data_IF_601886701448
#
_entry.id   IF_601886701448
#
_cell.length_a   1.000
_cell.length_b   1.000
_cell.length_c   1.000
_cell.angle_alpha   90.00
_cell.angle_beta   90.00
_cell.angle_gamma   90.00
#
_symmetry.space_group_name_H-M   'P 1'
#
loop_
_entity.id
_entity.type
_entity.pdbx_description
1 polymer ?
#
# COMPACT_ATOMS: atom_id res chain seq x y z
N UNK A 1 27.29 -20.30 5.71
CA UNK A 1 27.28 -19.74 7.16
C UNK A 1 27.85 -18.48 7.26
N UNK A 2 29.31 -18.15 6.63
CA UNK A 2 30.13 -17.10 7.21
C UNK A 2 29.53 -16.08 6.16
N UNK A 3 29.33 -16.32 4.73
CA UNK A 3 28.76 -15.18 3.48
C UNK A 3 27.61 -14.93 3.94
N UNK A 4 26.40 -15.46 4.55
CA UNK A 4 25.17 -14.55 5.15
C UNK A 4 25.69 -13.57 6.12
N UNK A 5 26.49 -14.18 6.93
CA UNK A 5 26.82 -13.08 8.43
C UNK A 5 27.87 -11.83 7.55
N UNK A 6 28.29 -12.15 6.80
CA UNK A 6 29.19 -10.71 5.81
C UNK A 6 28.09 -10.21 5.59
N UNK A 7 27.17 -10.54 4.26
CA UNK A 7 25.85 -9.91 3.57
C UNK A 7 25.12 -8.71 4.50
N UNK A 8 24.98 -9.81 5.52
CA UNK A 8 24.32 -9.21 6.71
C UNK A 8 24.62 -7.60 7.19
N UNK A 9 26.18 -7.70 7.80
CA UNK A 9 26.50 -6.97 8.16
C UNK A 9 26.92 -5.63 7.55
N UNK A 10 27.05 -5.83 5.62
CA UNK A 10 27.10 -4.90 4.27
C UNK A 10 26.00 -4.26 4.67
N UNK A 11 24.76 -5.35 4.43
CA UNK A 11 23.49 -4.51 4.04
C UNK A 11 23.05 -3.38 5.31
N UNK A 12 23.37 -3.89 6.61
CA UNK A 12 23.68 -3.12 8.14
C UNK A 12 23.87 -1.32 7.74
N UNK A 13 25.46 -1.85 7.21
CA UNK A 13 26.01 -0.53 7.11
C UNK A 13 26.16 0.23 5.91
N UNK A 14 25.87 -0.42 4.57
CA UNK A 14 25.14 0.54 3.58
C UNK A 14 23.32 0.72 3.16
N UNK A 15 23.01 0.19 4.09
CA UNK A 15 21.00 -0.01 3.37
C UNK A 15 20.38 0.29 5.19
N UNK A 16 21.01 1.08 6.12
CA UNK A 16 20.30 1.25 7.36
C UNK A 16 18.96 1.70 7.27
N UNK A 17 17.83 1.13 8.11
CA UNK A 17 16.41 1.06 8.18
C UNK A 17 15.74 0.87 6.91
N UNK A 18 16.48 -0.01 5.78
CA UNK A 18 15.66 -0.36 4.75
C UNK A 18 15.69 -1.80 4.43
N UNK A 19 16.53 -2.27 5.87
CA UNK A 19 16.61 -3.91 5.59
C UNK A 19 14.86 -4.66 6.17
N UNK A 20 14.60 -5.11 5.64
CA UNK A 20 13.25 -5.91 6.21
C UNK A 20 13.27 -7.04 6.53
N UNK A 21 12.80 -7.57 7.47
CA UNK A 21 13.23 -9.70 7.60
C UNK A 21 11.90 -9.80 7.20
N UNK A 22 11.92 -10.50 6.41
CA UNK A 22 11.04 -11.69 5.11
C UNK A 22 10.45 -12.47 5.66
N UNK A 23 11.46 -13.23 6.60
CA UNK A 23 10.80 -14.50 7.84
C UNK A 23 10.01 -14.01 8.29
N UNK A 24 9.58 -13.09 8.53
CA UNK A 24 8.46 -12.32 9.77
C UNK A 24 7.55 -12.06 9.02
N UNK A 25 7.51 -11.75 7.82
CA UNK A 25 6.56 -11.98 6.47
C UNK A 25 5.75 -12.96 6.54
N UNK A 26 6.04 -14.46 6.63
CA UNK A 26 5.43 -15.12 6.92
C UNK A 26 4.52 -15.54 8.25
N UNK A 27 4.84 -15.23 8.85
CA UNK A 27 4.14 -15.20 10.15
C UNK A 27 3.22 -14.29 10.35
N UNK A 28 3.07 -13.33 9.32
CA UNK A 28 1.91 -12.16 9.41
C UNK A 28 1.11 -12.54 8.66
N UNK A 29 1.33 -13.04 7.53
CA UNK A 29 0.26 -13.34 6.13
C UNK A 29 -0.74 -14.55 6.24
N UNK A 30 -0.80 -15.39 7.56
CA UNK A 30 -1.87 -16.34 7.72
C UNK A 30 -2.90 -15.63 7.80
N UNK A 31 -3.60 -15.81 7.32
CA UNK A 31 -5.23 -15.09 7.13
C UNK A 31 -5.55 -13.54 6.55
N UNK A 32 -4.49 -12.84 6.62
CA UNK A 32 -4.59 -11.56 6.28
C UNK A 32 -4.57 -11.21 4.55
N UNK A 33 -5.33 -10.64 3.48
CA UNK A 33 -4.64 -10.88 2.52
C UNK A 33 -4.65 -9.40 1.82
N UNK A 34 -3.60 -9.20 3.07
CA UNK A 34 -3.03 -7.58 2.74
C UNK A 34 -1.45 -8.02 1.39
N UNK A 35 -1.12 -6.90 0.62
CA UNK A 35 -0.22 -7.12 0.08
C UNK A 35 1.12 -7.07 0.46
N UNK A 36 1.94 -7.72 0.22
CA UNK A 36 3.18 -8.08 0.91
C UNK A 36 4.01 -7.15 1.46
N UNK A 37 4.36 -6.34 0.52
CA UNK A 37 4.98 -4.76 1.00
C UNK A 37 4.27 -3.87 1.92
N UNK A 38 2.67 -3.78 2.02
CA UNK A 38 2.19 -3.55 3.24
C UNK A 38 2.83 -3.63 4.28
N UNK A 39 2.57 -5.11 4.21
CA UNK A 39 3.59 -6.48 5.73
C UNK A 39 4.87 -5.54 6.11
N UNK A 40 5.68 -5.68 4.68
CA UNK A 40 6.76 -4.96 4.99
C UNK A 40 7.47 -3.75 5.15
N UNK A 41 6.31 -2.65 5.05
CA UNK A 41 6.90 -1.00 5.51
C UNK A 41 6.15 -1.34 7.14
N UNK A 42 5.47 -1.50 7.49
CA UNK A 42 5.08 -1.82 9.19
C UNK A 42 6.11 -2.92 9.70
N UNK A 43 6.50 -4.46 9.39
CA UNK A 43 7.35 -5.12 9.44
C UNK A 43 8.81 -3.57 9.92
N UNK A 44 9.28 -3.09 8.91
CA UNK A 44 10.70 -2.26 8.74
C UNK A 44 10.16 -1.33 9.80
N UNK A 45 9.41 -0.62 10.51
CA UNK A 45 8.75 0.10 11.18
C UNK A 45 8.72 -0.28 12.76
N UNK A 46 8.30 -1.25 12.66
CA UNK A 46 8.08 -2.09 14.22
C UNK A 46 9.15 -3.44 14.79
N UNK A 47 9.85 -3.73 13.55
CA UNK A 47 10.94 -5.21 14.06
C UNK A 47 12.14 -4.47 12.91
N UNK A 48 12.72 -3.41 13.93
CA UNK A 48 14.17 -3.23 12.74
C UNK A 48 14.88 -3.61 14.01
N UNK A 49 14.96 -4.45 15.49
CA UNK A 49 15.69 -4.37 16.35
C UNK A 49 16.30 -6.32 15.74
N UNK A 50 17.60 -6.60 16.49
CA UNK A 50 17.60 -8.33 16.44
C UNK A 50 17.41 -8.85 17.69
N UNK A 51 16.91 -7.95 18.71
CA UNK A 51 16.09 -8.69 19.69
C UNK A 51 15.06 -9.15 19.73
N UNK A 52 15.04 -10.52 19.92
CA UNK A 52 13.95 -11.89 19.73
C UNK A 52 12.80 -11.10 20.77
N UNK A 53 12.53 -10.62 21.43
CA UNK A 53 11.71 -10.49 22.72
C UNK A 53 10.68 -8.81 22.21
N UNK A 54 12.14 -8.00 21.48
CA UNK A 54 11.61 -6.63 21.13
C UNK A 54 10.89 -6.95 19.46
N UNK A 55 11.62 -7.83 18.50
CA UNK A 55 11.06 -8.45 17.47
C UNK A 55 9.53 -8.97 17.69
N UNK A 56 9.61 -10.02 18.60
CA UNK A 56 8.31 -10.47 19.15
C UNK A 56 6.96 -9.90 19.41
N UNK A 57 7.70 -8.49 20.13
CA UNK A 57 6.54 -7.24 20.29
C UNK A 57 5.74 -6.48 18.88
N UNK A 58 7.07 -6.63 18.70
CA UNK A 58 6.90 -5.86 17.24
C UNK A 58 5.47 -6.53 15.97
N UNK A 59 6.18 -7.78 15.99
CA UNK A 59 5.04 -8.56 15.43
C UNK A 59 3.79 -8.78 15.95
N UNK A 60 3.25 -8.73 17.16
CA UNK A 60 2.22 -8.61 17.80
C UNK A 60 1.75 -7.53 17.54
N UNK A 61 2.56 -6.29 17.69
CA UNK A 61 2.04 -5.23 17.28
C UNK A 61 1.44 -4.47 16.08
N UNK A 62 2.62 -5.31 14.73
CA UNK A 62 1.94 -5.40 13.62
C UNK A 62 -0.12 -5.97 13.04
N UNK A 63 0.61 -7.33 13.99
CA UNK A 63 -1.03 -7.95 13.97
C UNK A 63 -2.03 -7.33 14.39
N UNK A 64 -1.76 -6.62 15.51
CA UNK A 64 -3.27 -5.46 15.79
C UNK A 64 -3.20 -4.38 15.14
N UNK A 65 -1.92 -3.87 14.54
CA UNK A 65 -2.85 -2.69 13.41
C UNK A 65 -3.35 -3.20 12.01
N UNK A 66 -3.07 -4.75 11.64
CA UNK A 66 -3.44 -5.21 10.54
C UNK A 66 -5.07 -5.40 10.66
N UNK A 67 -5.24 -6.08 12.26
CA UNK A 67 -6.62 -6.17 12.56
C UNK A 67 -7.55 -5.21 12.68
N UNK A 68 -6.75 -3.95 13.11
CA UNK A 68 -7.69 -3.12 13.70
C UNK A 68 -8.00 -2.07 12.62
N UNK A 69 -7.13 -1.78 11.50
CA UNK A 69 -6.68 -0.78 10.95
C UNK A 69 -7.02 -1.08 9.56
N UNK A 70 -6.55 -2.71 9.04
CA UNK A 70 -6.78 -2.84 7.64
C UNK A 70 -8.11 -3.18 7.02
N UNK A 71 -8.60 -2.22 6.12
CA UNK A 71 -10.26 -2.48 5.54
C UNK A 71 -10.45 -3.61 4.67
N UNK A 72 -10.98 -4.88 4.96
CA UNK A 72 -11.99 -5.36 4.31
C UNK A 72 -13.47 -4.95 3.49
N UNK A 73 -13.31 -5.43 2.48
CA UNK A 73 -14.23 -4.88 0.99
C UNK A 73 -15.69 -5.26 2.32
N UNK A 74 -15.74 -6.19 2.86
CA UNK A 74 -16.90 -7.25 3.59
C UNK A 74 -17.06 -6.31 4.99
N UNK A 75 -15.93 -5.87 5.42
CA UNK A 75 -16.31 -5.09 7.05
C UNK A 75 -15.86 -3.53 6.32
N UNK A 76 -16.00 -2.88 5.51
CA UNK A 76 -16.11 -1.45 5.24
C UNK A 76 -17.46 -0.93 6.28
N UNK A 77 -18.92 -1.36 6.56
CA UNK A 77 -19.57 -0.70 7.02
C UNK A 77 -19.94 -0.91 8.45
N UNK A 78 -18.95 -1.95 8.85
CA UNK A 78 -18.73 -2.13 10.64
C UNK A 78 -17.63 -0.82 10.48
N UNK A 79 -16.20 -0.93 10.10
CA UNK A 79 -15.72 0.20 9.62
C UNK A 79 -16.06 1.94 10.40
N UNK A 80 -17.04 1.74 9.02
CA UNK A 80 -17.79 3.32 8.80
C UNK A 80 -18.68 3.29 10.13
N UNK A 81 -19.27 2.76 11.04
CA UNK A 81 -20.44 2.90 11.58
C UNK A 81 -18.88 3.15 13.50
N UNK A 82 -18.23 2.04 13.31
CA UNK A 82 -16.44 2.66 14.39
C UNK A 82 -16.59 3.55 13.76
N UNK A 83 -15.91 4.60 13.24
CA UNK A 83 -15.59 6.18 12.69
C UNK A 83 -16.96 7.11 13.25
N UNK A 84 -18.14 6.53 12.49
CA UNK A 84 -19.42 7.53 13.41
C UNK A 84 -19.81 7.37 14.95
N UNK A 85 -19.23 5.94 15.65
CA UNK A 85 -19.49 6.08 16.90
C UNK A 85 -17.95 7.14 17.31
N UNK A 86 -16.72 6.72 17.28
CA UNK A 86 -15.73 7.13 18.09
C UNK A 86 -15.39 8.95 17.60
N UNK A 87 -16.05 9.31 16.64
CA UNK A 87 -15.73 10.32 15.83
C UNK A 87 -13.95 10.74 15.01
N UNK A 88 -13.49 8.77 14.99
CA UNK A 88 -12.19 9.42 14.69
C UNK A 88 -11.71 7.86 14.51
N UNK A 89 -11.23 6.84 13.15
CA UNK A 89 -10.54 5.89 12.95
C UNK A 89 -9.20 5.82 12.62
N UNK A 90 -8.45 5.29 12.50
CA UNK A 90 -7.53 4.78 11.15
C UNK A 90 -7.28 4.08 10.59
N UNK A 91 -7.38 3.90 9.22
CA UNK A 91 -7.72 2.86 8.43
C UNK A 91 -6.70 2.59 7.16
N UNK A 92 -6.28 1.58 7.20
CA UNK A 92 -5.24 1.24 6.03
C UNK A 92 -5.95 0.72 4.69
N UNK A 93 -5.81 1.45 3.73
CA UNK A 93 -6.71 1.55 2.33
C UNK A 93 -5.94 1.75 1.14
N UNK A 94 -6.52 1.26 -0.11
CA UNK A 94 -5.64 1.67 -1.11
C UNK A 94 -6.56 3.04 -1.50
N UNK A 95 -5.89 4.15 -1.95
CA UNK A 95 -6.20 5.57 -1.92
C UNK A 95 -5.51 5.91 -3.58
N UNK A 96 -7.03 6.32 -4.31
CA UNK A 96 -6.87 7.18 -5.28
C UNK A 96 -7.17 8.42 -5.45
N UNK A 97 -6.80 9.56 -6.30
CA UNK A 97 -7.35 10.77 -5.90
C UNK A 97 -7.80 11.35 -7.89
N UNK A 98 -8.89 11.93 -7.40
CA UNK A 98 -9.38 12.68 -8.77
C UNK A 98 -9.53 14.23 -8.48
N UNK A 99 -9.04 14.62 -9.55
CA UNK A 99 -9.52 16.55 -9.41
C UNK A 99 -11.10 16.68 -10.06
N UNK A 100 -11.25 17.35 -9.32
CA UNK A 100 -12.84 17.59 -9.94
C UNK A 100 -12.78 18.84 -10.71
N UNK A 101 -12.85 19.38 -11.90
CA UNK A 101 -13.00 20.50 -12.77
C UNK A 101 -13.57 21.42 -12.18
N UNK A 102 -14.37 21.24 -11.80
CA UNK A 102 -15.99 22.26 -11.95
C UNK A 102 -15.98 22.72 -10.01
N UNK A 103 -15.73 21.81 -9.36
CA UNK A 103 -15.19 22.38 -7.74
C UNK A 103 -13.94 22.64 -7.41
N UNK A 104 -12.52 22.96 -8.59
CA UNK A 104 -11.10 22.55 -8.61
C UNK A 104 -10.71 22.69 -7.14
N UNK A 105 -10.98 20.93 -6.88
CA UNK A 105 -10.58 20.85 -5.58
C UNK A 105 -10.28 19.56 -6.23
N UNK A 106 -9.47 18.73 -5.45
CA UNK A 106 -9.30 17.26 -5.33
C UNK A 106 -10.05 16.38 -4.18
N UNK A 107 -10.65 15.60 -4.65
CA UNK A 107 -11.09 14.06 -4.09
C UNK A 107 -10.67 12.67 -3.96
N UNK A 108 -10.34 12.52 -2.66
CA UNK A 108 -9.61 11.03 -2.53
C UNK A 108 -10.89 9.88 -2.80
N UNK A 109 -10.59 8.95 -3.34
CA UNK A 109 -11.23 7.57 -3.14
C UNK A 109 -10.81 6.36 -2.47
N UNK A 110 -11.67 5.85 -1.65
CA UNK A 110 -10.91 4.66 -0.87
C UNK A 110 -11.45 2.91 -1.33
N UNK A 111 -10.80 2.60 -1.97
CA UNK A 111 -10.62 1.12 -2.69
C UNK A 111 -11.89 0.07 -1.46
N UNK A 112 -11.13 -0.37 -0.66
CA UNK A 112 -12.11 -1.35 0.34
C UNK A 112 -13.46 -0.83 0.82
N UNK A 113 -12.73 0.78 1.86
CA UNK A 113 -13.82 1.62 2.05
C UNK A 113 -14.96 1.86 1.54
N UNK A 114 -14.87 1.98 0.21
CA UNK A 114 -15.92 2.04 -0.68
C UNK A 114 -16.49 3.86 -0.74
N UNK A 115 -15.65 4.74 0.33
CA UNK A 115 -15.86 5.86 0.35
C UNK A 115 -14.95 6.49 -1.14
N UNK A 116 -16.12 7.52 -1.50
CA UNK A 116 -15.59 8.55 -2.86
C UNK A 116 -16.28 9.40 -2.22
N UNK A 117 -15.23 10.93 -2.82
CA UNK A 117 -15.92 12.35 -2.51
C UNK A 117 -15.38 12.82 -1.23
N UNK A 118 -14.28 12.03 -0.96
CA UNK A 118 -13.60 12.62 0.69
C UNK A 118 -12.42 13.58 -0.04
N UNK A 119 -12.46 15.17 0.57
CA UNK A 119 -11.83 15.86 0.37
C UNK A 119 -10.18 15.90 0.56
N UNK A 120 -9.54 16.09 -0.22
CA UNK A 120 -8.22 15.61 0.55
C UNK A 120 -7.62 17.52 0.09
N UNK A 121 -6.52 17.51 0.68
CA UNK A 121 -5.58 18.80 0.44
C UNK A 121 -4.67 18.48 -1.20
N UNK A 122 -4.34 19.69 -1.96
CA UNK A 122 -3.17 19.54 -2.83
C UNK A 122 -2.06 19.04 -2.87
N UNK A 123 -1.59 19.28 -1.44
CA UNK A 123 -0.46 19.58 -0.60
C UNK A 123 -0.02 17.45 -1.25
N UNK A 124 -1.01 16.80 -0.71
CA UNK A 124 -1.16 15.11 -1.30
C UNK A 124 -1.06 14.53 -2.32
N UNK A 125 -1.63 14.57 -3.39
CA UNK A 125 -1.22 14.87 -4.90
C UNK A 125 0.19 15.59 -5.84
N UNK A 126 0.38 16.87 -4.93
CA UNK A 126 1.63 17.46 -5.75
C UNK A 126 2.88 16.62 -5.11
N UNK A 127 2.75 16.10 -4.16
CA UNK A 127 4.38 15.17 -3.48
C UNK A 127 4.14 13.73 -3.76
N UNK A 128 2.96 13.33 -4.37
CA UNK A 128 2.71 11.66 -4.59
C UNK A 128 2.06 11.43 -5.79
N UNK A 129 2.18 12.14 -6.99
CA UNK A 129 1.64 11.90 -8.37
C UNK A 129 0.86 10.78 -8.62
N UNK A 130 1.68 9.42 -8.27
CA UNK A 130 0.80 8.07 -8.00
C UNK A 130 -0.47 7.90 -7.70
N UNK A 131 -0.76 8.67 -6.54
CA UNK A 131 -2.48 9.39 -5.98
C UNK A 131 -3.48 9.37 -7.23
N UNK A 132 -2.85 9.95 -8.47
CA UNK A 132 -3.44 10.12 -9.27
C UNK A 132 -3.73 9.44 -10.27
N UNK A 133 -2.30 8.50 -10.18
CA UNK A 133 -2.28 7.42 -11.18
C UNK A 133 -2.45 6.05 -10.80
N UNK A 134 -3.60 5.09 -10.27
CA UNK A 134 -3.73 3.86 -10.22
C UNK A 134 -3.78 4.04 -8.57
N UNK A 135 -3.38 4.34 -7.87
CA UNK A 135 -3.52 4.61 -6.23
C UNK A 135 -2.32 3.93 -5.50
N UNK A 136 -2.21 4.65 -4.27
CA UNK A 136 -1.70 4.26 -3.13
C UNK A 136 -1.85 3.43 -2.18
N UNK A 137 -1.35 1.96 -1.32
CA UNK A 137 -1.84 1.82 0.08
C UNK A 137 -1.09 2.90 1.06
N UNK A 138 -1.85 3.68 1.92
CA UNK A 138 -2.24 4.80 2.57
C UNK A 138 -2.60 4.20 4.24
N UNK A 139 -1.90 4.70 4.96
CA UNK A 139 -2.87 4.97 6.28
C UNK A 139 -3.48 6.17 6.74
N UNK A 140 -4.49 6.10 7.02
CA UNK A 140 -5.16 6.88 6.73
C UNK A 140 -5.72 7.10 8.23
N UNK A 141 -5.66 8.72 8.86
CA UNK A 141 -6.50 9.09 10.06
C UNK A 141 -7.47 9.79 9.44
N UNK A 142 -8.73 9.28 9.45
CA UNK A 142 -10.12 9.88 9.51
C UNK A 142 -10.80 10.73 10.55
N UNK A 143 -11.44 11.30 10.17
CA UNK A 143 -12.72 12.12 11.38
C UNK A 143 -13.89 12.24 10.75
N UNK A 144 -14.73 12.28 12.08
CA UNK A 144 -16.51 12.37 11.51
C UNK A 144 -16.79 12.93 12.17
N UNK A 145 -17.16 14.63 11.56
CA UNK A 145 -17.68 15.89 12.58
C UNK A 145 -19.55 14.99 12.21
N UNK A 146 -20.42 14.68 12.95
CA UNK A 146 -21.44 15.37 13.07
C UNK A 146 -22.33 16.56 12.61
N UNK A 147 -22.94 16.93 11.70
CA UNK A 147 -23.25 18.12 11.56
C UNK A 147 -24.34 18.32 13.00
N UNK A 148 -24.09 19.63 13.67
CA UNK A 148 -25.47 19.84 14.67
C UNK A 148 -26.21 20.05 13.90
N UNK A 149 -27.43 19.49 13.83
CA UNK A 149 -28.79 19.24 13.77
C UNK A 149 -29.54 20.62 14.42
N UNK A 150 -28.53 21.84 14.75
CA UNK A 150 -29.38 22.99 15.55
C UNK A 150 -29.69 23.68 15.13
N UNK A 151 -29.45 23.74 13.33
CA UNK A 151 -30.59 24.91 12.35
C UNK A 151 -32.25 24.59 12.64
N UNK A 152 -32.96 24.49 13.77
CA UNK A 152 -33.93 24.30 13.77
C UNK A 152 -34.47 25.78 13.03
N UNK A 153 -35.33 25.93 12.27
CA UNK A 153 -36.04 27.14 11.50
C UNK A 153 -36.60 27.84 12.45
N UNK A 154 -35.69 29.36 12.53
CA UNK A 154 -36.47 30.28 12.99
C UNK A 154 -37.76 30.90 12.48
N UNK A 155 -38.77 30.06 12.84
CA UNK A 155 -40.14 30.68 12.75
C UNK A 155 -40.35 32.60 13.35
N UNK A 156 -40.70 32.92 12.72
CA UNK A 156 -40.77 34.26 13.67
C UNK A 156 -42.16 33.92 14.46
N UNK A 157 -42.35 35.28 14.97
CA UNK A 157 -43.77 34.79 16.06
C UNK A 157 -44.96 35.15 15.80
N UNK A 158 -44.88 35.08 14.17
CA UNK A 158 -46.06 35.89 13.12
C UNK A 158 -46.23 33.95 12.35
N UNK A 159 -45.46 32.94 12.37
CA UNK A 159 -45.31 31.55 11.78
C UNK A 159 -45.01 31.68 10.30
N UNK A 160 -44.44 32.83 9.76
CA UNK A 160 -43.77 32.48 8.46
C UNK A 160 -42.43 32.42 8.25
N UNK A 161 -42.29 31.29 7.16
CA UNK A 161 -41.08 31.06 6.75
C UNK A 161 -40.22 32.28 6.60
N UNK A 162 -38.86 32.47 7.07
CA UNK A 162 -38.01 33.61 6.37
C UNK A 162 -37.76 32.63 5.39
N UNK A 163 -37.69 33.03 4.16
CA UNK A 163 -36.68 31.99 3.12
C UNK A 163 -35.53 32.61 3.45
N UNK A 164 -34.56 32.36 4.06
CA UNK A 164 -33.43 32.75 3.82
C UNK A 164 -32.67 32.51 2.36
N UNK A 165 -32.02 32.82 1.85
CA UNK A 165 -31.25 33.07 0.37
C UNK A 165 -30.50 31.89 0.96
N UNK A 166 -30.69 30.55 0.35
CA UNK A 166 -29.95 29.49 0.20
C UNK A 166 -28.85 29.81 -0.07
N UNK A 167 -27.49 29.92 0.58
CA UNK A 167 -25.95 29.97 0.32
C UNK A 167 -26.20 28.19 -0.04
N UNK A 168 -26.02 28.01 -1.41
CA UNK A 168 -25.77 27.06 -2.07
C UNK A 168 -24.95 25.71 -0.68
N UNK A 169 -25.81 25.49 0.08
CA UNK A 169 -24.62 24.31 0.97
C UNK A 169 -23.73 23.39 0.29
N UNK A 170 -22.35 23.73 0.35
CA UNK A 170 -21.64 22.93 -0.15
C UNK A 170 -21.33 21.84 0.59
N UNK A 171 -22.10 20.81 -0.37
CA UNK A 171 -22.16 19.78 0.38
C UNK A 171 -20.41 19.09 0.91
N UNK A 172 -20.54 19.12 2.24
CA UNK A 172 -18.98 18.68 3.10
C UNK A 172 -19.71 17.31 3.21
N UNK A 173 -18.71 16.50 3.16
CA UNK A 173 -18.61 15.13 3.50
C UNK A 173 -18.51 15.14 4.88
N UNK A 174 -18.98 14.46 5.93
CA UNK A 174 -18.91 14.42 7.07
C UNK A 174 -17.55 13.49 7.71
N UNK A 175 -17.32 13.05 7.08
CA UNK A 175 -15.38 12.81 6.76
C UNK A 175 -15.07 13.67 6.02
N UNK A 176 -13.64 13.91 6.34
CA UNK A 176 -12.48 14.38 6.72
C UNK A 176 -11.04 13.19 6.73
N UNK A 177 -10.25 14.04 5.81
CA UNK A 177 -9.04 13.35 6.10
C UNK A 177 -8.22 14.24 6.94
N UNK A 178 -7.72 13.74 8.16
CA UNK A 178 -6.72 14.85 8.94
C UNK A 178 -5.13 14.37 8.78
N UNK A 179 -4.93 13.29 8.26
CA UNK A 179 -3.38 12.62 7.99
C UNK A 179 -3.60 11.29 6.95
N UNK A 180 -2.88 11.53 6.07
CA UNK A 180 -2.91 10.67 4.89
C UNK A 180 -0.98 10.18 4.96
N UNK A 181 -0.68 9.42 5.51
CA UNK A 181 0.80 8.53 5.31
C UNK A 181 0.81 7.11 4.24
N UNK A 182 1.74 7.79 3.13
CA UNK A 182 1.80 6.79 1.98
C UNK A 182 2.62 5.42 2.91
N UNK A 183 2.73 4.09 2.36
CA UNK A 183 3.22 3.14 2.29
C UNK A 183 4.34 3.04 1.40
N UNK A 184 4.12 3.70 0.40
CA UNK A 184 5.16 3.32 -0.96
C UNK A 184 6.31 4.61 -0.51
N UNK A 185 7.26 4.16 -0.43
CA UNK A 185 8.41 5.29 -0.66
C UNK A 185 8.19 6.01 -2.09
N UNK A 186 7.75 7.97 -1.99
CA UNK A 186 7.57 8.25 -2.99
C UNK A 186 8.74 8.73 -4.14
N UNK A 187 10.32 8.01 -3.51
CA UNK A 187 11.09 8.73 -3.57
C UNK A 187 12.10 7.64 -4.03
N UNK A 188 12.71 6.95 -5.16
CA UNK A 188 13.78 5.97 -5.11
C UNK A 188 15.16 6.82 -5.12
N UNK A 189 15.79 6.51 -4.22
CA UNK A 189 17.12 7.24 -4.56
C UNK A 189 17.85 5.92 -5.31
N UNK A 190 18.42 6.19 -6.44
CA UNK A 190 19.29 5.65 -7.47
C UNK A 190 20.23 5.35 -7.00
N UNK A 191 20.85 6.78 -6.96
CA UNK A 191 22.20 7.08 -6.67
C UNK A 191 23.03 6.56 -5.23
N UNK A 192 22.09 6.57 -3.91
CA UNK A 192 22.36 5.95 -2.69
C UNK A 192 22.17 4.49 -2.85
N UNK A 193 21.29 3.68 -3.81
CA UNK A 193 21.21 2.27 -3.98
C UNK A 193 22.73 1.83 -4.75
N UNK A 194 22.92 2.74 -5.86
CA UNK A 194 24.15 2.41 -6.65
C UNK A 194 25.49 2.45 -5.66
N UNK A 195 25.92 3.37 -4.73
CA UNK A 195 26.54 3.98 -4.16
C UNK A 195 26.56 2.55 -2.79
N UNK A 196 25.48 2.05 -2.30
CA UNK A 196 25.15 0.73 -1.25
C UNK A 196 26.02 -0.61 -2.07
N UNK A 197 25.60 -0.69 -3.41
CA UNK A 197 25.76 -1.77 -4.13
C UNK A 197 27.35 -2.07 -4.37
N UNK A 198 27.89 -1.18 -4.34
CA UNK A 198 29.43 -0.99 -4.50
C UNK A 198 30.31 -1.60 -3.30
N UNK A 199 29.58 -1.90 -2.24
CA UNK A 199 30.19 -2.33 -1.18
C UNK A 199 29.91 -4.40 -1.53
N UNK A 200 29.48 -4.67 -2.18
CA UNK A 200 29.05 -5.95 -2.89
C UNK A 200 29.66 -6.41 -3.58
N UNK A 201 30.09 -8.16 -3.55
CA UNK A 201 30.94 -8.69 -4.83
C UNK A 201 29.58 -9.20 -5.71
N UNK A 202 29.55 -9.24 -6.93
CA UNK A 202 28.57 -9.50 -8.26
C UNK A 202 27.85 -10.96 -7.13
N UNK A 203 27.87 -11.53 -6.60
CA UNK A 203 28.00 -13.38 -6.32
C UNK A 203 26.78 -12.56 -4.70
N UNK A 204 27.26 -11.90 -4.11
CA UNK A 204 26.19 -11.45 -2.90
C UNK A 204 25.79 -10.41 -2.97
N UNK A 205 25.61 -9.73 -4.40
CA UNK A 205 24.53 -8.75 -4.78
C UNK A 205 23.53 -9.80 -5.03
N UNK A 206 23.71 -10.97 -6.37
CA UNK A 206 22.88 -11.89 -6.60
C UNK A 206 21.90 -12.76 -5.10
N UNK A 207 23.01 -13.12 -4.21
CA UNK A 207 22.00 -13.43 -3.15
C UNK A 207 21.03 -12.59 -2.42
N UNK A 208 21.34 -11.23 -2.58
CA UNK A 208 20.97 -10.39 -1.79
C UNK A 208 19.29 -9.76 -2.75
N UNK A 209 19.99 -10.02 -3.82
CA UNK A 209 18.10 -9.61 -5.05
C UNK A 209 17.68 -10.93 -4.81
N UNK A 210 18.18 -11.96 -4.52
CA UNK A 210 17.09 -13.35 -4.45
C UNK A 210 16.25 -13.19 -3.50
N UNK A 211 17.39 -12.90 -2.21
CA UNK A 211 16.54 -12.34 -0.74
C UNK A 211 15.37 -11.50 -0.87
N UNK A 212 15.81 -10.68 -1.39
CA UNK A 212 14.91 -9.13 -2.14
C UNK A 212 13.27 -9.56 -2.15
N UNK A 213 13.26 -10.59 -2.82
CA UNK A 213 12.01 -11.31 -3.47
C UNK A 213 11.66 -12.72 -2.96
N UNK A 214 11.96 -12.77 -1.96
CA UNK A 214 11.92 -13.96 -1.03
C UNK A 214 12.27 -15.12 -0.85
N UNK A 215 13.12 -15.29 -1.89
CA UNK A 215 14.04 -16.47 -2.34
C UNK A 215 14.84 -16.64 -1.52
N UNK A 216 15.35 -18.17 -0.67
CA UNK A 216 17.22 -18.50 0.07
C UNK A 216 17.58 -18.68 -0.71
N UNK A 217 18.67 -18.11 -1.19
CA UNK A 217 19.74 -18.35 -2.56
C UNK A 217 20.76 -19.68 -1.87
N UNK A 218 21.34 -19.76 -0.38
CA UNK A 218 22.01 -20.89 0.19
C UNK A 218 21.99 -22.49 -0.28
N UNK A 219 20.61 -22.50 -0.76
CA UNK A 219 20.25 -23.89 -1.10
C UNK A 219 20.16 -23.98 -3.01
N UNK A 220 20.74 -23.19 -3.32
CA UNK A 220 20.42 -22.93 -4.94
C UNK A 220 21.68 -22.77 -5.38
N UNK A 221 21.94 -23.72 -6.60
CA UNK A 221 22.94 -24.00 -7.52
C UNK A 221 23.29 -22.45 -8.29
N UNK A 222 24.03 -22.41 -8.63
CA UNK A 222 24.52 -21.01 -9.72
C UNK A 222 23.51 -20.80 -10.38
N UNK A 223 23.23 -22.41 -11.60
CA UNK A 223 22.49 -21.62 -12.74
C UNK A 223 20.74 -21.33 -12.17
N UNK A 224 20.59 -22.07 -10.99
CA UNK A 224 19.11 -21.59 -10.62
C UNK A 224 19.00 -20.43 -10.33
N UNK A 225 20.30 -19.91 -9.63
CA UNK A 225 20.06 -18.42 -9.33
C UNK A 225 19.70 -17.18 -10.43
N UNK A 226 20.57 -17.79 -11.58
CA UNK A 226 20.36 -17.09 -12.85
C UNK A 226 19.12 -17.12 -13.34
N UNK A 227 18.44 -18.68 -13.17
CA UNK A 227 16.92 -18.59 -13.64
C UNK A 227 15.90 -17.99 -13.16
N UNK A 228 16.31 -17.67 -11.70
CA UNK A 228 15.11 -16.72 -10.90
C UNK A 228 14.92 -15.41 -11.70
N UNK A 229 17.03 -15.28 -11.94
CA UNK A 229 16.50 -13.69 -11.81
C UNK A 229 15.86 -13.45 -12.91
N UNK A 230 15.99 -14.38 -13.96
CA UNK A 230 15.50 -13.76 -15.34
C UNK A 230 13.53 -13.89 -15.07
N UNK A 231 13.33 -14.13 -14.19
CA UNK A 231 11.73 -13.93 -14.00
C UNK A 231 11.50 -12.66 -13.56
N UNK A 232 12.77 -11.72 -13.14
CA UNK A 232 12.55 -10.31 -13.04
C UNK A 232 13.11 -9.22 -14.12
N UNK A 233 13.32 -9.84 -15.69
CA UNK A 233 13.65 -8.83 -16.56
C UNK A 233 12.41 -8.45 -16.93
N UNK A 234 10.73 -8.88 -16.96
CA UNK A 234 9.90 -7.96 -17.40
C UNK A 234 9.67 -6.90 -16.52
N UNK A 235 10.17 -6.51 -15.56
CA UNK A 235 9.81 -5.34 -14.44
C UNK A 235 10.89 -4.45 -14.37
N UNK A 236 11.91 -4.89 -15.19
CA UNK A 236 13.11 -3.86 -15.69
C UNK A 236 13.32 -3.34 -17.27
N UNK A 237 12.69 -4.55 -17.68
CA UNK A 237 13.12 -4.20 -19.54
C UNK A 237 11.73 -4.31 -19.81
N UNK A 238 12.39 -2.94 -20.80
CA UNK A 238 10.87 -2.81 -21.68
C UNK A 238 10.59 -3.55 -23.05
N UNK A 239 9.14 -3.88 -23.45
CA UNK A 239 8.63 -4.89 -24.20
C UNK A 239 9.31 -5.91 -24.21
N UNK A 240 9.90 -6.56 -22.84
CA UNK A 240 10.61 -8.00 -22.32
C UNK A 240 9.43 -8.88 -22.41
N UNK A 241 9.16 -9.75 -23.10
CA UNK A 241 8.32 -11.03 -23.21
C UNK A 241 8.30 -12.39 -22.79
N UNK A 242 7.93 -12.89 -21.57
CA UNK A 242 8.77 -13.98 -21.19
C UNK A 242 7.52 -15.32 -21.09
N UNK A 243 7.89 -16.52 -21.38
CA UNK A 243 7.40 -17.48 -21.20
C UNK A 243 8.12 -18.63 -20.72
N UNK A 244 7.46 -18.51 -19.60
CA UNK A 244 7.64 -19.90 -18.21
C UNK A 244 7.10 -20.85 -18.66
N UNK A 245 7.77 -22.34 -18.13
CA UNK A 245 6.61 -22.99 -18.59
C UNK A 245 7.07 -24.39 -17.28
N UNK A 246 6.21 -25.22 -16.12
CA UNK A 246 6.85 -25.91 -15.46
C UNK A 246 5.71 -26.23 -14.94
N UNK A 247 6.06 -27.12 -13.23
CA UNK A 247 4.93 -27.29 -12.67
C UNK A 247 4.08 -26.18 -11.84
N UNK A 248 2.66 -26.69 -11.41
CA UNK A 248 2.26 -25.92 -10.14
C UNK A 248 2.99 -25.50 -8.72
N UNK A 249 2.77 -24.44 -8.44
CA UNK A 249 3.04 -24.06 -7.16
C UNK A 249 4.59 -23.80 -7.20
N UNK A 250 5.49 -23.65 -8.42
CA UNK A 250 6.61 -23.23 -8.17
C UNK A 250 6.80 -21.42 -7.94
N UNK A 251 5.85 -20.76 -7.79
CA UNK A 251 5.84 -19.54 -7.45
C UNK A 251 6.07 -18.59 -8.80
N UNK A 252 5.76 -19.14 -9.78
CA UNK A 252 5.91 -18.44 -10.56
C UNK A 252 5.48 -16.97 -11.28
N UNK A 253 3.52 -17.04 -10.49
CA UNK A 253 2.82 -15.85 -10.61
C UNK A 253 3.23 -15.00 -8.94
N UNK A 254 3.61 -15.55 -8.28
CA UNK A 254 3.74 -14.78 -7.24
C UNK A 254 5.19 -13.72 -6.99
N UNK A 255 5.81 -13.60 -7.73
CA UNK A 255 6.59 -12.60 -8.00
C UNK A 255 5.97 -11.25 -8.62
N UNK A 256 5.14 -11.62 -9.79
CA UNK A 256 4.36 -10.55 -10.06
C UNK A 256 2.93 -9.81 -9.18
N UNK A 257 2.31 -10.82 -8.79
CA UNK A 257 1.37 -10.89 -7.80
C UNK A 257 1.72 -9.86 -6.67
N UNK A 258 2.58 -10.46 -5.61
CA UNK A 258 3.54 -9.56 -4.39
C UNK A 258 4.39 -9.07 -4.30
N UNK A 259 5.18 -8.83 -5.26
CA UNK A 259 6.77 -8.07 -5.24
C UNK A 259 6.70 -7.28 -5.57
N UNK A 260 5.60 -6.63 -7.02
CA UNK A 260 5.71 -5.62 -7.75
C UNK A 260 4.34 -5.09 -7.21
N UNK A 261 4.49 -3.84 -7.07
CA UNK A 261 2.90 -2.85 -7.35
C UNK A 261 2.64 -2.12 -8.56
N UNK A 262 3.88 -2.37 -9.50
CA UNK A 262 3.44 -2.35 -11.13
C UNK A 262 2.77 -3.46 -11.77
N UNK A 263 2.80 -4.61 -11.60
CA UNK A 263 2.34 -5.55 -12.34
C UNK A 263 1.14 -5.93 -11.93
N UNK A 264 0.23 -6.48 -12.82
CA UNK A 264 -1.04 -6.91 -13.32
C UNK A 264 -1.25 -8.46 -13.14
N UNK A 265 -1.66 -9.37 -12.54
CA UNK A 265 -1.95 -10.65 -13.06
C UNK A 265 -3.68 -11.18 -13.40
N UNK A 266 -3.17 -11.52 -14.48
CA UNK A 266 -4.49 -11.64 -15.05
C UNK A 266 -4.88 -13.37 -15.25
N UNK A 267 -5.47 -14.11 -14.63
CA UNK A 267 -6.07 -15.47 -14.36
C UNK A 267 -6.98 -15.48 -15.49
N UNK A 268 -6.85 -17.31 -16.13
CA UNK A 268 -8.12 -17.44 -16.62
C UNK A 268 -8.30 -17.49 -17.85
N UNK A 269 -6.64 -17.06 -19.21
CA UNK A 269 -6.58 -17.53 -20.47
C UNK A 269 -7.11 -16.58 -21.56
N UNK A 270 -8.32 -15.61 -21.08
CA UNK A 270 -8.66 -14.95 -22.07
C UNK A 270 -9.15 -13.62 -21.22
N UNK A 271 -8.93 -12.59 -22.16
CA UNK A 271 -8.69 -11.45 -21.32
C UNK A 271 -9.31 -10.19 -22.60
N UNK A 272 -10.51 -9.50 -22.28
CA UNK A 272 -10.28 -8.29 -23.27
C UNK A 272 -9.17 -7.09 -22.86
N UNK A 273 -9.02 -6.23 -24.38
CA UNK A 273 -8.73 -4.75 -24.14
C UNK A 273 -9.02 -4.07 -22.96
N UNK A 274 -10.22 -4.26 -23.11
CA UNK A 274 -11.24 -3.13 -22.17
C UNK A 274 -10.54 -3.52 -20.83
N UNK A 275 -10.72 -4.77 -20.04
CA UNK A 275 -10.32 -5.54 -18.92
C UNK A 275 -8.66 -5.31 -18.73
N UNK A 276 -8.05 -5.43 -19.52
CA UNK A 276 -6.00 -5.00 -19.58
C UNK A 276 -5.94 -3.12 -19.37
N UNK A 277 -6.92 -2.66 -19.49
CA UNK A 277 -6.57 -0.98 -20.16
C UNK A 277 -7.47 -0.37 -18.98
N UNK A 278 -8.75 -1.16 -18.47
CA UNK A 278 -9.62 -0.76 -17.62
C UNK A 278 -10.82 -1.18 -17.01
N UNK A 279 -10.51 -1.54 -15.97
CA UNK A 279 -10.86 -3.13 -15.19
C UNK A 279 -11.96 -2.04 -14.74
N UNK A 280 -13.81 -2.45 -16.08
CA UNK A 280 -14.92 -1.57 -15.14
C UNK A 280 -15.49 -2.29 -14.24
N UNK A 281 -15.02 -3.31 -13.25
CA UNK A 281 -15.37 -3.62 -12.00
C UNK A 281 -14.90 -3.23 -11.11
N UNK A 282 -13.40 -2.62 -10.87
CA UNK A 282 -12.43 -2.02 -10.45
C UNK A 282 -12.42 -0.21 -10.60
N UNK A 283 -12.92 0.22 -11.39
CA UNK A 283 -12.45 1.43 -12.19
C UNK A 283 -11.11 1.77 -11.78
N UNK A 284 -10.62 0.97 -12.61
CA UNK A 284 -9.25 0.88 -12.31
C UNK A 284 -8.39 0.49 -13.51
#
# INVERSE_FOLDING_TARGET
SDTRAVIKEKLRRNFDGKIVRKDLTKKIKEGANVPVYVLEFLLGQYCSSDDPDVIEEGVNSVKHILSDNFVRPDEAQKILSVLRKNGSHTVIDMITVRLDIKRDCYFAEFSNLGLTNIPISDDYPEKFDRLLCGGIWCIVQLDYEMEDDSNFDIVDSDGYELKSKQKKQKYISPISIRKLTPIQMPHIDIDELKEGRKAFTKDEWIDVVLRSIGMEPDTLSYREKWLLLTRMIPLVENNFNICELGPRSTGKSHLYKEISPNSILVSGGQTTVANLFYNMGRKT
#
